data_IF_443966400810
#
_entry.id   IF_443966400810
#
_cell.length_a   1.000
_cell.length_b   1.000
_cell.length_c   1.000
_cell.angle_alpha   90.00
_cell.angle_beta   90.00
_cell.angle_gamma   90.00
#
_symmetry.space_group_name_H-M   'P 1'
#
loop_
_entity.id
_entity.type
_entity.pdbx_description
1 polymer ?
#
# COMPACT_ATOMS: atom_id res chain seq x y z
N UNK A 1 -28.83 46.21 5.92
CA UNK A 1 -29.78 46.45 6.41
C UNK A 1 -30.78 46.13 5.93
N UNK A 2 -31.40 44.66 6.37
CA UNK A 2 -32.61 43.97 5.37
C UNK A 2 -32.95 43.49 3.93
N UNK A 3 -34.10 43.09 3.86
CA UNK A 3 -34.40 41.41 4.68
C UNK A 3 -34.46 40.21 4.00
N UNK A 4 -35.14 39.68 4.86
CA UNK A 4 -35.30 38.12 4.73
C UNK A 4 -36.88 38.08 3.34
N UNK A 5 -36.83 37.04 2.61
CA UNK A 5 -37.72 36.53 2.11
C UNK A 5 -37.74 34.97 1.75
N UNK A 6 -38.95 34.74 2.75
CA UNK A 6 -39.60 33.00 2.94
C UNK A 6 -39.92 32.79 1.29
N UNK A 7 -39.66 31.37 0.47
CA UNK A 7 -40.67 30.99 -0.13
C UNK A 7 -40.97 30.07 0.48
N UNK A 8 -42.42 29.36 0.42
CA UNK A 8 -42.60 28.12 0.71
C UNK A 8 -42.93 27.39 -1.06
N UNK A 9 -42.94 26.09 -0.59
CA UNK A 9 -43.25 25.18 -1.54
C UNK A 9 -43.66 24.84 -2.71
N UNK A 10 -43.17 24.87 -3.41
CA UNK A 10 -43.95 23.53 -4.80
C UNK A 10 -42.64 22.20 -5.09
N UNK A 11 -42.89 20.77 -4.97
CA UNK A 11 -42.06 20.29 -5.40
C UNK A 11 -42.06 20.52 -7.25
N UNK A 12 -40.63 19.82 -7.84
CA UNK A 12 -40.38 19.40 -9.02
C UNK A 12 -40.94 17.61 -9.39
N UNK A 13 -41.36 17.35 -10.71
CA UNK A 13 -42.12 16.19 -10.70
C UNK A 13 -40.77 15.08 -10.53
N UNK A 14 -40.87 14.05 -9.63
CA UNK A 14 -40.11 12.78 -10.05
C UNK A 14 -40.28 12.01 -11.21
N UNK A 15 -39.41 12.07 -12.12
CA UNK A 15 -39.33 11.25 -12.90
C UNK A 15 -39.16 9.56 -12.67
N UNK A 16 -40.20 8.53 -12.51
CA UNK A 16 -40.24 7.25 -11.56
C UNK A 16 -39.53 6.92 -13.01
N UNK A 17 -38.23 6.41 -12.96
CA UNK A 17 -37.43 5.53 -13.70
C UNK A 17 -37.84 3.90 -13.08
N UNK A 18 -38.25 3.28 -13.95
CA UNK A 18 -38.35 1.80 -13.38
C UNK A 18 -37.35 1.08 -13.28
N UNK A 19 -37.82 -0.25 -12.61
CA UNK A 19 -36.65 -0.93 -11.91
C UNK A 19 -35.90 -1.49 -13.29
N UNK A 20 -36.00 -1.00 -13.99
CA UNK A 20 -34.95 -1.66 -15.28
C UNK A 20 -33.72 -1.19 -15.49
N UNK A 21 -33.57 -0.02 -15.37
CA UNK A 21 -32.33 0.88 -15.48
C UNK A 21 -31.16 0.97 -14.42
N UNK A 22 -30.58 0.28 -14.15
CA UNK A 22 -29.12 -0.08 -13.72
C UNK A 22 -27.97 1.10 -14.52
N UNK A 23 -28.37 2.34 -14.23
CA UNK A 23 -27.55 3.37 -14.63
C UNK A 23 -25.89 2.75 -14.72
N UNK A 24 -25.40 2.65 -15.88
CA UNK A 24 -24.40 2.33 -16.25
C UNK A 24 -23.29 2.30 -15.62
N UNK A 25 -22.53 1.32 -14.85
CA UNK A 25 -21.68 0.80 -13.78
C UNK A 25 -20.40 2.27 -14.67
N UNK A 26 -20.34 2.42 -15.72
CA UNK A 26 -19.14 3.09 -16.33
C UNK A 26 -19.33 5.05 -15.75
N UNK A 27 -20.78 5.23 -16.09
CA UNK A 27 -20.79 6.63 -15.54
C UNK A 27 -20.62 6.61 -13.90
N UNK A 28 -21.28 6.12 -13.19
CA UNK A 28 -20.75 6.00 -11.50
C UNK A 28 -19.42 5.03 -11.73
N UNK A 29 -18.72 4.72 -12.15
CA UNK A 29 -17.23 4.50 -12.06
C UNK A 29 -16.51 6.11 -12.15
N UNK A 30 -16.68 6.55 -13.51
CA UNK A 30 -16.11 8.24 -13.32
C UNK A 30 -15.99 9.16 -12.65
N UNK A 31 -17.84 9.15 -11.95
CA UNK A 31 -17.99 9.95 -10.98
C UNK A 31 -17.08 9.76 -9.57
N UNK A 32 -17.45 8.76 -9.38
CA UNK A 32 -17.03 8.14 -7.88
C UNK A 32 -15.70 8.00 -7.72
N UNK A 33 -14.88 7.68 -9.23
CA UNK A 33 -13.40 8.00 -8.93
C UNK A 33 -13.02 8.99 -9.00
N UNK A 34 -12.95 10.09 -9.67
CA UNK A 34 -12.99 11.64 -9.42
C UNK A 34 -12.75 12.32 -7.81
N UNK A 35 -14.29 11.83 -7.15
CA UNK A 35 -14.31 12.05 -6.13
C UNK A 35 -13.74 10.97 -4.68
N UNK A 36 -13.61 9.98 -5.12
CA UNK A 36 -12.26 8.94 -4.10
C UNK A 36 -11.56 9.87 -4.17
N UNK A 37 -10.75 10.32 -5.65
CA UNK A 37 -9.27 11.29 -5.86
C UNK A 37 -9.35 12.43 -4.74
N UNK A 38 -10.83 13.27 -4.96
CA UNK A 38 -10.94 14.59 -4.53
C UNK A 38 -11.09 14.65 -3.11
N UNK A 39 -11.85 13.92 -2.75
CA UNK A 39 -12.68 13.43 -1.29
C UNK A 39 -11.48 12.89 -0.44
N UNK A 40 -10.85 12.03 -0.60
CA UNK A 40 -10.43 11.19 0.37
C UNK A 40 -11.96 10.50 1.24
N UNK A 41 -12.43 10.57 0.88
CA UNK A 41 -13.84 10.34 1.83
C UNK A 41 -14.99 9.61 1.66
N UNK A 42 -15.57 8.59 1.92
CA UNK A 42 -16.13 7.55 1.99
C UNK A 42 -17.28 7.94 0.79
N UNK A 43 -17.10 6.42 -0.19
CA UNK A 43 -17.87 6.93 -1.53
C UNK A 43 -19.19 5.10 -1.30
N UNK A 44 -20.29 5.73 -1.18
CA UNK A 44 -21.18 4.52 -1.24
C UNK A 44 -21.52 4.90 -2.75
N UNK A 45 -21.89 3.61 -3.57
CA UNK A 45 -22.75 3.53 -4.61
C UNK A 45 -23.73 3.19 -4.10
N UNK A 46 -24.89 4.52 -4.42
CA UNK A 46 -26.03 4.33 -3.95
C UNK A 46 -27.64 4.23 -4.86
N UNK A 47 -28.66 3.48 -4.51
CA UNK A 47 -29.85 3.81 -4.92
C UNK A 47 -30.79 3.28 -3.84
N UNK A 48 -31.44 4.50 -2.78
CA UNK A 48 -32.26 3.75 -2.09
C UNK A 48 -31.86 2.99 -1.32
N UNK A 49 -30.68 3.30 0.08
CA UNK A 49 -29.75 2.95 1.10
C UNK A 49 -29.16 1.21 1.18
N UNK A 50 -29.20 0.80 0.07
CA UNK A 50 -28.69 -0.57 -0.72
C UNK A 50 -26.92 0.04 -1.04
N UNK A 51 -25.98 -0.62 -0.68
CA UNK A 51 -24.76 -0.30 -1.26
C UNK A 51 -24.03 -1.23 -1.99
N UNK A 52 -23.81 -1.56 -3.14
CA UNK A 52 -23.31 -2.35 -4.25
C UNK A 52 -21.57 -2.47 -3.79
N UNK A 53 -21.10 -1.36 -3.28
CA UNK A 53 -19.64 -0.45 -2.74
C UNK A 53 -19.93 0.11 -2.04
N UNK A 54 -18.75 -0.10 -1.00
CA UNK A 54 -18.25 1.29 0.05
C UNK A 54 -17.11 1.25 0.42
N UNK A 55 -16.61 1.94 -0.01
CA UNK A 55 -15.25 2.64 -0.02
C UNK A 55 -15.28 3.97 0.89
N UNK A 56 -14.54 3.01 2.03
CA UNK A 56 -14.94 4.06 3.58
C UNK A 56 -13.39 4.54 4.28
N UNK A 57 -13.38 5.31 4.96
CA UNK A 57 -12.41 5.19 5.79
C UNK A 57 -12.24 4.33 6.47
N UNK A 58 -11.05 4.09 7.37
CA UNK A 58 -10.88 3.21 8.54
C UNK A 58 -11.88 3.85 9.92
N UNK A 59 -12.32 4.68 10.23
CA UNK A 59 -13.28 5.47 11.34
C UNK A 59 -14.43 4.77 11.36
N UNK A 60 -14.97 4.80 9.48
CA UNK A 60 -16.42 4.48 9.26
C UNK A 60 -16.54 2.92 9.75
N UNK A 61 -15.56 1.97 9.35
CA UNK A 61 -15.32 0.29 9.15
C UNK A 61 -15.72 0.27 10.51
N UNK A 62 -14.94 1.28 12.09
CA UNK A 62 -15.00 0.36 12.92
C UNK A 62 -16.21 0.62 13.92
N UNK A 63 -16.82 1.94 13.39
CA UNK A 63 -17.93 2.17 13.86
C UNK A 63 -19.44 1.48 13.35
N UNK A 64 -19.28 0.89 12.19
CA UNK A 64 -20.19 0.38 11.50
C UNK A 64 -20.05 -1.01 11.04
N UNK A 65 -19.09 -1.63 10.94
CA UNK A 65 -18.96 -2.98 10.61
C UNK A 65 -19.65 -3.85 11.32
N UNK A 66 -19.73 -3.71 12.60
CA UNK A 66 -20.11 -5.06 13.45
C UNK A 66 -21.87 -4.53 13.53
N UNK A 67 -22.32 -3.39 13.07
CA UNK A 67 -23.92 -3.62 13.17
C UNK A 67 -24.55 -3.15 11.82
N UNK A 68 -23.95 -4.05 10.45
CA UNK A 68 -24.14 -3.96 9.33
C UNK A 68 -24.64 -5.07 8.78
N UNK A 69 -25.71 -5.61 8.58
CA UNK A 69 -26.14 -6.56 7.26
C UNK A 69 -25.54 -6.15 5.73
N UNK A 70 -24.48 -6.99 5.52
CA UNK A 70 -23.84 -7.02 4.56
C UNK A 70 -24.98 -7.96 3.41
N UNK A 71 -25.48 -7.41 2.07
CA UNK A 71 -25.38 -8.93 1.24
C UNK A 71 -24.37 -9.47 0.77
N UNK A 72 -24.48 -10.63 -0.17
CA UNK A 72 -23.39 -11.42 -0.59
C UNK A 72 -22.83 -10.40 -1.84
N UNK A 73 -23.58 -9.54 -2.56
CA UNK A 73 -22.79 -9.12 -3.70
C UNK A 73 -22.11 -7.37 -2.90
N UNK A 74 -22.32 -7.21 -2.07
CA UNK A 74 -21.47 -5.97 -1.25
C UNK A 74 -20.24 -5.98 -0.99
N UNK A 75 -19.70 -5.13 -1.11
CA UNK A 75 -17.97 -5.25 -0.89
C UNK A 75 -17.41 -4.28 0.10
N UNK A 76 -16.67 -4.14 0.63
CA UNK A 76 -15.94 -2.98 1.79
C UNK A 76 -14.24 -3.03 1.21
N UNK A 77 -13.67 -2.08 1.22
CA UNK A 77 -12.28 -1.54 1.26
C UNK A 77 -11.99 -2.09 2.26
N UNK A 78 -12.20 -2.81 3.37
CA UNK A 78 -11.03 -3.22 4.47
C UNK A 78 -11.31 -4.27 5.01
N UNK A 79 -10.52 -5.01 5.36
CA UNK A 79 -10.43 -5.58 6.62
C UNK A 79 -10.75 -5.66 7.65
N UNK A 80 -11.40 -6.16 8.81
CA UNK A 80 -11.97 -5.84 10.27
C UNK A 80 -10.71 -5.34 11.12
N UNK A 81 -9.65 -6.33 11.12
CA UNK A 81 -8.36 -6.35 12.07
C UNK A 81 -7.06 -5.80 11.07
N UNK A 82 -7.83 -4.83 9.63
CA UNK A 82 -6.18 -4.65 8.63
C UNK A 82 -5.03 -4.20 9.27
N UNK A 83 -5.66 -3.73 10.90
CA UNK A 83 -4.33 -3.43 11.81
C UNK A 83 -3.08 -3.65 12.25
N UNK A 84 -3.63 -5.48 11.92
CA UNK A 84 -2.51 -6.32 12.29
C UNK A 84 -1.36 -6.50 11.73
N UNK A 85 -1.70 -5.68 10.46
CA UNK A 85 -0.42 -5.66 9.34
C UNK A 85 -0.12 -4.25 9.22
N UNK A 86 -0.99 -2.85 9.38
CA UNK A 86 -0.53 -1.53 8.87
C UNK A 86 -0.07 -0.90 10.54
N UNK A 87 -0.29 -1.25 11.94
CA UNK A 87 0.35 -0.86 13.01
C UNK A 87 1.63 -0.69 13.20
N UNK A 88 2.58 -0.22 13.47
CA UNK A 88 3.79 -0.81 13.50
C UNK A 88 4.53 -1.66 14.46
N UNK A 89 3.78 -1.47 15.54
CA UNK A 89 4.03 -2.52 16.73
C UNK A 89 3.47 -3.79 16.41
N UNK A 90 2.18 -3.46 15.44
CA UNK A 90 1.87 -4.87 15.66
C UNK A 90 2.35 -5.83 14.60
N UNK A 91 2.80 -5.63 12.96
CA UNK A 91 3.66 -5.48 11.56
C UNK A 91 4.29 -5.91 12.33
N UNK A 92 5.50 -5.62 13.36
CA UNK A 92 7.18 -5.95 14.15
C UNK A 92 6.67 -7.55 14.69
N UNK A 93 5.98 -7.16 15.79
CA UNK A 93 5.45 -8.45 16.13
C UNK A 93 4.75 -9.79 15.56
N UNK A 94 4.24 -9.38 14.57
CA UNK A 94 3.91 -10.30 13.38
C UNK A 94 5.08 -11.28 12.77
N UNK A 95 5.61 -10.12 12.34
CA UNK A 95 6.79 -10.42 11.64
C UNK A 95 7.82 -11.30 12.19
N UNK A 96 7.65 -10.52 13.59
CA UNK A 96 9.29 -11.64 14.37
C UNK A 96 8.80 -13.01 14.87
N UNK A 97 7.22 -13.26 15.14
CA UNK A 97 6.63 -14.55 15.13
C UNK A 97 6.27 -15.19 13.88
N UNK A 98 6.49 -14.66 12.97
CA UNK A 98 6.26 -15.76 11.75
C UNK A 98 8.03 -16.07 11.53
N UNK A 99 8.64 -15.15 11.49
CA UNK A 99 9.88 -15.80 11.18
C UNK A 99 10.73 -16.76 12.45
N UNK A 100 10.28 -16.49 13.58
CA UNK A 100 10.22 -17.95 14.57
C UNK A 100 9.95 -19.00 13.77
N UNK A 101 8.42 -18.81 13.69
CA UNK A 101 8.21 -20.44 13.08
C UNK A 101 8.83 -21.00 11.71
N UNK A 102 9.16 -20.01 10.51
CA UNK A 102 10.10 -20.35 9.81
C UNK A 102 11.01 -21.06 9.79
N UNK A 103 11.71 -20.28 11.16
CA UNK A 103 13.18 -20.83 12.05
C UNK A 103 12.90 -22.09 11.92
N UNK A 104 11.69 -22.41 12.46
CA UNK A 104 10.80 -23.84 13.73
C UNK A 104 10.89 -25.20 12.31
N UNK A 105 10.18 -24.78 11.44
CA UNK A 105 9.66 -25.49 10.38
C UNK A 105 10.50 -25.49 9.38
N UNK A 106 11.45 -24.83 8.28
CA UNK A 106 12.17 -24.49 7.58
C UNK A 106 13.36 -24.12 7.29
N UNK A 107 13.93 -23.95 8.83
CA UNK A 107 15.38 -23.70 9.00
C UNK A 107 15.75 -22.24 8.98
N UNK A 108 17.09 -21.88 9.36
CA UNK A 108 17.66 -20.64 9.48
C UNK A 108 17.72 -19.82 7.81
N UNK A 109 17.76 -20.72 7.10
CA UNK A 109 18.00 -19.67 5.83
C UNK A 109 17.06 -19.48 4.85
N UNK A 110 15.84 -20.37 5.42
CA UNK A 110 14.32 -19.78 4.92
C UNK A 110 13.76 -18.22 5.94
N UNK A 111 14.42 -18.65 7.57
CA UNK A 111 13.64 -17.54 8.04
C UNK A 111 15.00 -16.51 8.01
N UNK A 112 16.16 -16.09 7.37
CA UNK A 112 16.74 -15.06 7.11
C UNK A 112 16.03 -14.50 5.72
N UNK A 113 15.09 -15.07 4.86
CA UNK A 113 14.47 -14.40 4.19
C UNK A 113 13.55 -13.47 4.26
N UNK A 114 13.33 -13.68 6.06
CA UNK A 114 12.25 -12.33 6.47
C UNK A 114 13.36 -10.89 7.33
N UNK A 115 15.15 -11.11 7.32
CA UNK A 115 15.31 -9.83 7.18
C UNK A 115 15.57 -8.64 6.28
N UNK A 116 14.05 -8.49 6.40
CA UNK A 116 14.04 -7.69 5.11
C UNK A 116 13.42 -6.04 6.23
N UNK A 117 13.40 -6.25 7.45
CA UNK A 117 12.76 -5.13 8.47
C UNK A 117 13.56 -4.43 9.23
N UNK A 118 14.15 -3.28 9.77
CA UNK A 118 15.09 -3.18 10.41
C UNK A 118 14.63 -3.79 12.06
N UNK A 119 15.77 -3.79 12.88
CA UNK A 119 15.72 -4.10 14.16
C UNK A 119 14.63 -3.26 14.87
N UNK A 120 13.69 -3.64 15.45
CA UNK A 120 12.66 -2.84 16.23
C UNK A 120 11.93 -3.18 17.30
N UNK A 121 11.85 -2.12 18.02
CA UNK A 121 11.65 -3.02 19.74
C UNK A 121 10.04 -1.57 19.84
N UNK A 122 9.17 -2.38 20.65
CA UNK A 122 7.99 -1.89 21.15
C UNK A 122 8.06 -1.36 22.82
N UNK A 123 8.10 -0.01 22.73
CA UNK A 123 7.78 0.27 23.90
C UNK A 123 6.87 0.71 24.55
N UNK A 124 6.37 0.68 25.79
CA UNK A 124 7.83 0.37 26.66
C UNK A 124 7.76 -0.91 26.90
N UNK A 125 7.10 -2.15 26.44
CA UNK A 125 7.23 -3.63 26.35
C UNK A 125 8.89 -4.15 26.38
N UNK A 126 9.72 -3.40 25.51
CA UNK A 126 10.69 -4.46 25.05
C UNK A 126 11.73 -3.38 25.62
N UNK A 127 11.72 -2.44 26.52
CA UNK A 127 12.68 -1.30 26.67
C UNK A 127 13.82 -1.64 27.35
N UNK A 128 13.44 -2.73 28.11
CA UNK A 128 15.07 -3.20 28.57
C UNK A 128 15.84 -4.07 27.27
N UNK A 129 15.16 -5.02 26.55
CA UNK A 129 15.93 -5.48 25.36
C UNK A 129 16.55 -4.94 24.84
N UNK A 130 15.73 -3.66 24.43
CA UNK A 130 15.95 -2.08 23.10
C UNK A 130 17.39 -1.38 24.08
N UNK A 131 17.32 -1.38 25.55
CA UNK A 131 18.82 -0.78 26.18
C UNK A 131 20.09 -1.87 25.74
N UNK A 132 19.81 -3.00 26.74
CA UNK A 132 20.94 -3.77 26.32
C UNK A 132 21.31 -4.09 24.55
N UNK A 133 20.85 -3.67 23.81
CA UNK A 133 21.00 -3.86 22.31
C UNK A 133 21.82 -2.53 22.16
N UNK A 134 21.37 -1.73 22.64
CA UNK A 134 21.72 -0.35 22.39
C UNK A 134 22.87 -0.04 22.93
N UNK A 135 23.24 -0.23 24.00
CA UNK A 135 24.59 -0.57 24.84
C UNK A 135 25.45 -1.25 24.07
N UNK A 136 25.18 -2.59 23.56
CA UNK A 136 26.03 -3.65 22.46
C UNK A 136 26.28 -2.99 21.15
N UNK A 137 25.81 -1.67 20.62
CA UNK A 137 25.67 -1.15 19.13
C UNK A 137 26.38 0.54 19.70
N UNK A 138 27.26 0.96 20.58
CA UNK A 138 27.64 2.70 20.60
C UNK A 138 27.68 2.81 19.75
N UNK A 139 27.01 4.41 19.61
CA UNK A 139 26.93 5.51 18.38
C UNK A 139 25.88 4.71 17.34
N UNK A 140 24.86 4.09 17.39
CA UNK A 140 23.88 3.68 16.13
C UNK A 140 22.68 4.15 16.38
N UNK A 141 22.53 4.81 14.93
CA UNK A 141 20.92 6.01 15.13
C UNK A 141 20.41 4.91 15.29
N UNK A 142 19.09 5.93 15.74
CA UNK A 142 17.19 5.09 16.33
C UNK A 142 16.40 6.19 15.79
N UNK A 143 15.32 5.70 15.09
CA UNK A 143 13.91 6.57 14.92
C UNK A 143 13.17 5.95 16.01
N UNK A 144 12.44 6.72 16.65
CA UNK A 144 11.33 6.69 17.21
C UNK A 144 9.90 7.11 16.55
N UNK A 145 9.20 5.75 16.63
CA UNK A 145 7.67 6.70 15.85
C UNK A 145 6.47 6.03 17.11
N UNK A 146 5.63 7.04 16.91
CA UNK A 146 4.43 6.62 17.71
C UNK A 146 3.66 5.51 16.88
N UNK A 147 3.03 5.11 18.14
CA UNK A 147 2.30 3.73 17.29
C UNK A 147 1.21 3.98 16.50
N UNK A 148 0.20 5.56 16.64
CA UNK A 148 -0.69 5.94 16.21
C UNK A 148 -0.97 6.92 15.32
N UNK A 149 0.15 7.96 15.29
CA UNK A 149 0.04 8.65 14.26
C UNK A 149 1.02 8.73 13.06
N UNK A 150 0.80 9.02 11.83
CA UNK A 150 1.72 9.50 10.67
C UNK A 150 2.78 10.33 10.48
N UNK A 151 3.52 10.72 12.07
CA UNK A 151 4.67 11.75 11.96
C UNK A 151 5.41 10.99 12.76
N UNK A 152 6.67 11.24 12.74
CA UNK A 152 8.22 10.27 13.00
C UNK A 152 8.62 11.34 13.36
N UNK A 153 8.90 11.40 14.88
CA UNK A 153 9.81 12.16 14.99
C UNK A 153 12.07 11.22 15.21
N UNK A 154 12.98 12.03 14.29
CA UNK A 154 14.22 11.37 14.34
C UNK A 154 14.48 11.78 15.80
N UNK A 155 15.27 10.52 17.11
CA UNK A 155 15.64 10.84 18.11
C UNK A 155 16.90 10.73 18.21
N UNK A 156 18.00 11.20 18.44
CA UNK A 156 19.26 10.38 18.89
C UNK A 156 18.59 10.11 20.06
N UNK A 157 17.88 8.75 20.67
CA UNK A 157 17.82 8.72 21.95
C UNK A 157 19.17 8.17 22.66
N UNK A 158 19.52 9.36 23.50
CA UNK A 158 20.31 8.90 24.23
C UNK A 158 19.33 8.71 25.82
N UNK A 159 19.78 7.49 26.52
CA UNK A 159 19.23 7.06 27.53
C UNK A 159 19.42 7.51 28.75
N UNK A 160 18.89 8.93 28.94
CA UNK A 160 18.46 9.58 30.09
C UNK A 160 17.09 9.22 30.84
N UNK A 161 17.75 8.99 31.92
CA UNK A 161 16.61 8.59 33.39
C UNK A 161 15.82 9.70 33.04
N UNK A 162 14.67 8.73 33.42
CA UNK A 162 12.97 9.39 33.49
C UNK A 162 12.57 10.62 33.48
N UNK A 163 11.83 11.24 32.87
CA UNK A 163 10.73 12.02 33.36
C UNK A 163 9.26 11.79 33.33
N UNK A 164 8.77 11.34 34.49
CA UNK A 164 7.24 12.08 34.93
C UNK A 164 6.35 11.21 33.82
N UNK A 165 5.08 10.75 34.91
CA UNK A 165 3.89 10.13 34.67
C UNK A 165 2.78 11.08 33.91
N UNK A 166 3.24 11.41 32.42
CA UNK A 166 2.19 11.26 31.35
C UNK A 166 2.00 9.59 30.86
N UNK A 167 0.22 10.00 30.22
CA UNK A 167 -0.02 8.33 29.47
C UNK A 167 0.80 7.85 28.86
N UNK A 168 1.71 6.83 29.12
CA UNK A 168 2.50 6.25 28.07
C UNK A 168 2.10 6.00 27.19
N UNK A 169 2.19 6.32 25.91
CA UNK A 169 2.21 6.28 24.18
C UNK A 169 2.97 5.56 23.79
N UNK A 170 2.37 4.20 22.99
CA UNK A 170 3.01 3.27 22.96
C UNK A 170 4.02 4.13 21.46
N UNK A 171 5.18 3.91 21.78
CA UNK A 171 6.31 3.94 20.39
C UNK A 171 7.11 2.78 19.94
N UNK A 172 7.65 3.40 19.04
CA UNK A 172 8.65 2.04 18.36
C UNK A 172 9.51 2.68 17.97
N UNK A 173 10.80 2.28 18.48
CA UNK A 173 12.03 2.12 18.69
C UNK A 173 13.04 1.10 17.86
N UNK A 174 13.06 2.35 16.25
CA UNK A 174 13.04 1.67 15.16
C UNK A 174 15.14 1.85 14.63
N UNK A 175 16.03 0.63 14.61
CA UNK A 175 17.54 1.07 13.57
C UNK A 175 17.21 1.83 12.56
N UNK A 176 17.47 2.75 12.92
CA UNK A 176 17.54 4.17 11.45
C UNK A 176 18.94 3.24 10.48
N UNK A 177 17.86 3.02 8.99
CA UNK A 177 18.79 3.34 8.24
C UNK A 177 19.90 3.91 7.31
N UNK A 178 20.96 4.47 8.38
CA UNK A 178 21.96 5.22 8.26
C UNK A 178 22.92 5.14 6.36
N UNK A 179 22.90 4.63 5.71
CA UNK A 179 23.26 4.41 4.60
C UNK A 179 22.13 4.19 3.60
N UNK A 180 21.42 4.89 3.54
CA UNK A 180 20.47 4.42 2.06
C UNK A 180 20.51 4.73 0.92
N UNK A 181 20.53 4.12 0.01
CA UNK A 181 20.50 4.51 -1.66
C UNK A 181 20.28 5.92 -2.06
N UNK A 182 21.70 6.30 -2.33
CA UNK A 182 21.01 8.21 -2.68
C UNK A 182 21.21 8.52 -4.50
N UNK A 183 19.82 8.85 -4.75
CA UNK A 183 19.95 9.29 -6.15
C UNK A 183 20.50 11.09 -6.31
N UNK A 184 21.35 11.49 -7.01
CA UNK A 184 21.94 13.07 -6.99
C UNK A 184 22.00 13.72 -5.20
N UNK A 185 22.29 12.48 -4.28
CA UNK A 185 22.61 13.03 -2.73
C UNK A 185 21.29 12.93 -2.21
N UNK A 186 20.26 12.79 -2.64
CA UNK A 186 18.33 12.80 -1.94
C UNK A 186 18.34 11.43 -2.10
N UNK A 187 17.73 11.14 -0.44
CA UNK A 187 17.16 10.11 0.07
C UNK A 187 16.15 10.46 -0.79
N UNK A 188 14.99 8.86 -0.98
CA UNK A 188 13.90 8.23 -1.27
C UNK A 188 13.34 6.85 -0.94
N UNK A 189 12.20 6.75 -0.62
CA UNK A 189 11.52 5.88 -0.83
C UNK A 189 10.44 5.38 -1.42
N UNK A 190 9.91 4.22 -1.59
CA UNK A 190 9.15 3.65 -2.67
C UNK A 190 7.84 3.32 -2.17
N UNK A 191 6.81 4.04 -2.71
CA UNK A 191 5.55 3.61 -2.69
C UNK A 191 5.20 2.35 -3.50
N UNK A 192 4.33 1.32 -3.16
CA UNK A 192 4.23 0.47 -3.93
C UNK A 192 2.98 -0.15 -3.45
N UNK A 193 1.54 -0.74 -4.30
CA UNK A 193 0.20 -0.41 -4.33
C UNK A 193 0.03 -2.41 -4.43
N UNK A 194 -0.43 -3.15 -3.24
CA UNK A 194 -0.49 -4.18 -3.01
C UNK A 194 -1.97 -4.77 -2.66
N UNK A 195 -2.69 -4.91 -3.65
CA UNK A 195 -4.43 -5.23 -3.28
C UNK A 195 -4.92 -6.80 -2.73
N UNK A 196 -4.94 -6.68 -1.66
CA UNK A 196 -5.40 -8.49 -0.98
C UNK A 196 -7.32 -8.84 -1.49
N UNK A 197 -7.64 -9.37 -1.96
CA UNK A 197 -8.74 -9.88 -2.22
C UNK A 197 -9.56 -10.71 -1.02
N UNK A 198 -8.53 -11.73 -0.58
CA UNK A 198 -8.64 -12.75 0.59
C UNK A 198 -7.83 -12.77 1.04
N UNK A 199 -7.68 -13.20 2.87
CA UNK A 199 -7.29 -14.05 3.58
C UNK A 199 -7.12 -15.55 3.55
N UNK A 200 -7.94 -16.13 2.78
CA UNK A 200 -8.65 -17.64 2.94
C UNK A 200 -9.69 -17.92 1.72
N UNK A 201 -8.62 -18.42 0.55
CA UNK A 201 -7.40 -18.54 0.80
C UNK A 201 -6.26 -17.30 0.78
N UNK A 202 -4.98 -17.36 0.84
CA UNK A 202 -4.64 -16.02 0.50
C UNK A 202 -4.57 -15.51 -1.26
N UNK A 203 -5.10 -14.31 -1.30
CA UNK A 203 -4.91 -13.94 -2.74
C UNK A 203 -4.36 -12.37 -2.72
N UNK A 204 -3.78 -12.08 -3.43
CA UNK A 204 -2.77 -10.91 -3.28
C UNK A 204 -2.39 -10.33 -4.94
N UNK A 205 -2.60 -9.70 -5.13
CA UNK A 205 -2.37 -8.50 -6.38
C UNK A 205 -1.13 -7.98 -6.42
N UNK A 206 -0.23 -7.40 -7.25
CA UNK A 206 0.93 -6.64 -7.36
C UNK A 206 0.31 -5.24 -8.02
N UNK A 207 0.39 -3.87 -7.87
CA UNK A 207 -0.04 -2.84 -9.09
C UNK A 207 1.84 -3.00 -9.67
N UNK A 208 1.62 -3.01 -11.01
CA UNK A 208 2.79 -2.45 -11.61
C UNK A 208 3.55 -1.11 -11.59
N UNK A 209 2.53 -0.48 -11.04
CA UNK A 209 3.45 0.80 -11.35
C UNK A 209 3.34 1.53 -9.63
N UNK A 210 4.01 2.62 -9.60
CA UNK A 210 4.39 2.73 -7.96
C UNK A 210 4.86 4.30 -8.45
N UNK A 211 5.70 5.22 -7.06
CA UNK A 211 6.86 5.93 -7.20
C UNK A 211 7.81 6.21 -5.99
N UNK A 212 8.78 6.41 -6.48
CA UNK A 212 9.58 6.75 -5.67
C UNK A 212 9.35 8.79 -5.12
N UNK A 213 9.59 8.67 -3.66
CA UNK A 213 9.58 9.88 -3.03
C UNK A 213 10.68 10.46 -2.68
N UNK A 214 11.13 11.54 -3.13
CA UNK A 214 12.70 12.21 -2.47
C UNK A 214 12.26 12.97 -1.43
N UNK A 215 13.35 13.25 -0.80
CA UNK A 215 13.55 14.35 -0.30
C UNK A 215 14.19 15.44 -1.00
N UNK A 216 13.68 16.72 -0.54
CA UNK A 216 13.72 18.03 -0.95
C UNK A 216 15.21 18.19 -0.48
N UNK A 217 15.97 18.35 0.50
CA UNK A 217 17.21 18.26 1.11
C UNK A 217 18.11 16.71 0.53
N UNK A 218 19.62 17.47 0.49
CA UNK A 218 20.66 16.23 0.18
C UNK A 218 20.65 15.60 1.57
N UNK A 219 20.98 14.04 1.34
CA UNK A 219 21.08 13.50 2.66
C UNK A 219 22.10 13.58 3.60
N UNK A 220 22.62 14.10 4.56
CA UNK A 220 23.67 13.81 5.54
C UNK A 220 23.31 13.49 7.15
N UNK A 221 23.71 12.48 7.80
CA UNK A 221 24.13 12.42 9.18
C UNK A 221 24.60 13.29 10.20
N UNK A 222 25.36 14.44 9.57
CA UNK A 222 25.49 15.84 10.45
C UNK A 222 24.44 16.59 10.52
N UNK A 223 23.69 16.31 10.29
CA UNK A 223 22.08 17.30 10.36
C UNK A 223 20.93 16.39 11.01
N UNK A 224 21.52 15.37 11.61
CA UNK A 224 19.92 14.59 12.11
C UNK A 224 18.89 15.30 12.90
N UNK A 225 18.89 16.34 13.58
CA UNK A 225 17.43 17.43 13.68
C UNK A 225 17.04 17.63 12.18
N UNK A 226 17.24 18.12 11.10
CA UNK A 226 16.99 18.48 10.59
C UNK A 226 15.45 17.14 9.56
N UNK A 227 14.63 17.31 9.46
CA UNK A 227 13.27 16.11 9.60
C UNK A 227 13.52 16.01 8.05
N UNK A 228 13.31 17.52 6.72
CA UNK A 228 13.52 17.64 6.05
C UNK A 228 14.43 16.90 4.89
N UNK A 229 15.67 16.26 5.70
CA UNK A 229 16.63 15.48 4.84
C UNK A 229 16.64 14.01 5.28
N UNK A 230 15.67 13.70 6.34
CA UNK A 230 15.96 12.41 6.45
C UNK A 230 14.34 12.07 6.39
N UNK A 231 12.82 12.65 6.42
CA UNK A 231 11.86 11.93 5.99
C UNK A 231 11.03 12.59 4.72
N UNK A 232 10.92 11.71 4.21
CA UNK A 232 10.44 11.69 2.23
C UNK A 232 8.78 11.51 2.48
N UNK A 233 8.12 12.34 3.58
CA UNK A 233 6.96 12.36 3.89
C UNK A 233 6.36 13.65 2.70
N UNK A 234 5.14 13.57 1.90
CA UNK A 234 5.08 14.82 1.08
C UNK A 234 4.59 16.02 2.35
N UNK A 235 3.31 15.56 3.12
CA UNK A 235 3.13 16.38 4.16
C UNK A 235 4.16 17.11 4.86
N UNK A 236 5.65 16.31 5.57
CA UNK A 236 6.76 17.24 5.99
C UNK A 236 7.29 18.37 5.09
N UNK A 237 7.24 17.95 3.65
CA UNK A 237 8.07 18.24 2.90
C UNK A 237 7.44 19.51 2.00
N UNK A 238 6.19 19.08 2.39
CA UNK A 238 5.84 20.69 1.89
C UNK A 238 5.69 21.79 2.72
N UNK A 239 6.21 21.50 4.61
CA UNK A 239 6.06 22.53 4.80
C UNK A 239 7.77 22.88 5.17
N UNK A 240 8.69 22.82 3.98
CA UNK A 240 10.23 22.99 3.60
C UNK A 240 9.94 24.57 3.12
N UNK A 241 10.81 24.98 3.95
CA UNK A 241 11.13 26.84 3.31
C UNK A 241 11.29 27.11 1.61
N UNK A 242 12.17 25.81 1.36
CA UNK A 242 12.19 25.05 -0.77
C UNK A 242 11.61 24.49 -1.17
N UNK A 243 10.62 24.24 -0.62
CA UNK A 243 9.64 22.84 -1.52
C UNK A 243 9.04 24.19 -2.42
N UNK A 244 9.08 23.08 -3.86
CA UNK A 244 8.74 23.56 -4.98
C UNK A 244 7.82 22.46 -5.90
N UNK A 245 6.59 22.51 -5.79
CA UNK A 245 5.54 22.12 -6.11
C UNK A 245 6.06 21.40 -8.03
N UNK A 246 6.70 22.48 -8.42
CA UNK A 246 6.71 22.20 -10.00
C UNK A 246 7.68 21.28 -10.32
N UNK A 247 8.73 21.09 -9.21
CA UNK A 247 10.38 20.92 -9.35
C UNK A 247 10.05 18.69 -9.19
N UNK A 248 8.82 18.38 -8.90
CA UNK A 248 8.50 17.21 -8.59
C UNK A 248 9.25 16.18 -7.78
N UNK A 249 8.81 15.90 -6.41
CA UNK A 249 10.24 14.75 -5.51
C UNK A 249 9.87 13.79 -6.01
N UNK A 250 9.56 13.28 -7.41
CA UNK A 250 8.59 11.85 -7.56
C UNK A 250 9.06 11.38 -8.83
N UNK A 251 9.68 10.39 -8.31
CA UNK A 251 9.64 9.35 -10.19
C UNK A 251 8.81 8.45 -10.42
N UNK A 252 8.52 8.33 -11.22
CA UNK A 252 7.66 6.88 -11.86
C UNK A 252 8.52 5.35 -11.71
N UNK A 253 7.37 4.27 -11.03
CA UNK A 253 8.19 3.29 -10.94
C UNK A 253 9.20 2.33 -11.88
N UNK A 254 8.69 2.85 -12.94
CA UNK A 254 9.20 2.84 -14.51
C UNK A 254 10.60 3.37 -15.07
N UNK A 255 10.30 4.85 -14.34
CA UNK A 255 11.76 5.26 -14.96
C UNK A 255 13.25 5.44 -13.64
N UNK A 256 12.40 4.31 -12.44
CA UNK A 256 13.58 4.02 -11.23
C UNK A 256 13.64 2.89 -11.67
N UNK A 257 13.32 1.86 -12.05
CA UNK A 257 13.43 0.61 -12.59
C UNK A 257 14.79 0.68 -13.50
N UNK A 258 14.50 1.68 -14.64
CA UNK A 258 15.54 1.80 -16.02
C UNK A 258 16.57 2.63 -15.62
N UNK A 259 16.95 3.44 -14.58
CA UNK A 259 17.51 4.28 -14.11
C UNK A 259 18.23 3.44 -13.19
N UNK A 260 17.65 2.43 -12.27
CA UNK A 260 18.76 1.86 -11.85
C UNK A 260 19.69 0.21 -12.60
N UNK A 261 18.65 -0.05 -13.37
CA UNK A 261 18.90 -1.14 -14.40
C UNK A 261 20.24 -0.43 -15.49
N UNK A 262 20.06 0.57 -15.69
CA UNK A 262 21.21 1.36 -16.18
C UNK A 262 22.30 1.80 -15.87
N UNK A 263 22.55 1.97 -14.35
CA UNK A 263 23.10 2.02 -13.63
C UNK A 263 24.07 0.42 -12.90
N UNK A 264 23.09 -0.46 -12.73
CA UNK A 264 24.07 -1.70 -11.92
C UNK A 264 23.78 -2.93 -12.62
N UNK A 265 23.23 -2.62 -13.70
CA UNK A 265 23.60 -3.94 -14.95
C UNK A 265 21.45 -4.68 -14.04
N UNK A 266 21.08 -5.17 -15.29
CA UNK A 266 19.57 -5.79 -15.11
C UNK A 266 20.27 -6.77 -14.32
N UNK A 267 20.67 -8.22 -13.79
CA UNK A 267 20.73 -9.03 -13.14
C UNK A 267 20.40 -8.87 -11.44
N UNK A 268 21.36 -7.37 -11.18
CA UNK A 268 21.20 -6.96 -9.81
C UNK A 268 19.54 -6.31 -9.49
N UNK A 269 19.35 -5.98 -10.50
CA UNK A 269 18.01 -5.09 -10.18
C UNK A 269 16.91 -6.20 -10.20
N UNK A 270 17.03 -6.88 -11.60
CA UNK A 270 16.01 -8.44 -11.42
C UNK A 270 16.22 -9.31 -9.85
N UNK A 271 17.34 -9.02 -9.39
CA UNK A 271 17.54 -9.57 -7.99
C UNK A 271 16.65 -8.58 -7.04
N UNK A 272 16.71 -7.61 -6.84
CA UNK A 272 16.18 -6.16 -6.43
C UNK A 272 15.04 -6.62 -6.13
N UNK A 273 14.52 -6.47 -7.56
CA UNK A 273 12.88 -6.66 -7.63
C UNK A 273 11.90 -8.12 -6.31
N UNK A 274 13.30 -9.06 -7.02
CA UNK A 274 12.83 -10.66 -6.60
C UNK A 274 12.63 -10.10 -5.32
N UNK A 275 13.11 -9.25 -4.55
CA UNK A 275 13.81 -9.47 -2.78
C UNK A 275 12.62 -8.20 -2.54
N UNK A 276 12.32 -7.37 -3.27
CA UNK A 276 10.72 -6.74 -3.00
C UNK A 276 9.78 -7.42 -3.26
N UNK A 277 9.54 -8.44 -4.12
CA UNK A 277 8.33 -9.22 -3.86
C UNK A 277 8.51 -9.85 -2.84
N UNK A 278 9.74 -10.69 -2.02
CA UNK A 278 9.53 -11.22 -1.51
C UNK A 278 8.76 -10.30 0.28
N UNK A 279 9.60 -9.65 0.27
CA UNK A 279 8.71 -8.50 1.28
C UNK A 279 7.34 -8.47 1.29
N UNK A 280 6.53 -8.48 -0.04
CA UNK A 280 5.08 -8.38 0.50
C UNK A 280 4.72 -9.80 0.79
N UNK A 281 5.17 -10.84 -0.13
CA UNK A 281 4.63 -11.98 0.28
C UNK A 281 4.70 -12.18 1.86
N UNK A 282 6.10 -12.29 2.27
CA UNK A 282 5.96 -12.79 3.64
C UNK A 282 5.22 -11.65 4.76
N UNK A 283 5.67 -10.49 4.93
CA UNK A 283 4.33 -9.65 5.55
C UNK A 283 3.16 -10.30 5.07
N UNK A 284 1.87 -10.82 4.20
CA UNK A 284 0.93 -11.20 4.06
C UNK A 284 0.86 -12.47 4.83
N UNK A 285 1.44 -13.01 4.51
CA UNK A 285 1.97 -14.45 4.96
C UNK A 285 1.84 -14.69 6.77
N UNK A 286 2.91 -13.63 7.10
CA UNK A 286 3.03 -12.91 8.46
C UNK A 286 1.80 -12.62 9.42
N UNK A 287 0.52 -12.07 8.80
CA UNK A 287 -0.59 -11.99 9.42
C UNK A 287 -1.90 -12.89 8.63
N UNK A 288 -1.71 -13.54 7.51
CA UNK A 288 -2.76 -14.80 7.13
C UNK A 288 -3.62 -15.35 7.87
N UNK A 289 -3.07 -15.76 8.91
CA UNK A 289 -4.13 -16.68 10.22
C UNK A 289 -4.46 -15.82 11.00
N UNK A 290 -3.99 -14.37 11.33
CA UNK A 290 -4.18 -13.25 12.11
C UNK A 290 -5.79 -12.38 11.68
N UNK A 291 -4.96 -11.98 10.30
CA UNK A 291 -6.47 -11.12 9.55
C UNK A 291 -7.80 -12.35 9.66
N UNK A 292 -8.57 -11.59 10.17
CA UNK A 292 -10.38 -12.40 9.88
C UNK A 292 -10.56 -11.49 8.45
N UNK A 293 -10.81 -12.76 7.53
CA UNK A 293 -10.64 -12.61 6.92
C UNK A 293 -12.69 -12.74 6.55
N UNK A 294 -13.42 -11.82 5.58
CA UNK A 294 -14.45 -11.94 5.52
C UNK A 294 -14.74 -11.43 3.45
N UNK A 295 -15.66 -12.31 3.19
CA UNK A 295 -15.66 -12.37 1.30
C UNK A 295 -16.36 -11.31 0.99
N UNK A 296 -16.77 -10.01 1.78
CA UNK A 296 -17.00 -9.06 1.46
C UNK A 296 -16.03 -7.78 1.61
N UNK A 297 -14.77 -8.11 1.80
CA UNK A 297 -13.78 -7.51 2.43
C UNK A 297 -12.16 -7.59 1.26
N UNK A 298 -11.87 -6.36 0.81
CA UNK A 298 -11.01 -6.34 0.02
C UNK A 298 -10.12 -5.16 0.66
N UNK A 299 -8.60 -5.01 0.69
CA UNK A 299 -7.72 -4.32 0.91
C UNK A 299 -6.77 -3.95 0.25
N UNK A 300 -6.56 -1.92 -0.55
CA UNK A 300 -5.51 -1.64 -1.17
C UNK A 300 -4.41 -1.22 -0.43
N UNK A 301 -3.44 -2.15 0.03
CA UNK A 301 -2.24 -1.58 1.03
C UNK A 301 -1.21 -0.74 0.47
N UNK A 302 -1.06 0.35 0.83
CA UNK A 302 0.43 0.99 0.34
C UNK A 302 1.93 0.70 0.61
N UNK A 303 2.78 0.07 0.42
CA UNK A 303 3.89 -0.07 0.81
C UNK A 303 4.80 0.93 1.03
N UNK A 304 5.64 1.31 2.01
CA UNK A 304 6.54 1.84 1.60
C UNK A 304 8.28 1.19 1.74
N UNK A 305 8.69 1.23 1.37
CA UNK A 305 9.91 0.16 0.87
C UNK A 305 11.29 1.30 0.45
N UNK A 306 12.27 0.99 1.99
CA UNK A 306 14.11 2.20 1.37
C UNK A 306 14.48 1.07 1.06
N UNK A 307 15.58 1.42 -0.13
CA UNK A 307 16.74 0.68 -0.52
C UNK A 307 18.07 1.35 0.92
N UNK A 308 18.89 0.43 0.59
CA UNK A 308 20.14 0.69 1.28
C UNK A 308 20.98 0.97 0.23
N UNK A 309 22.55 1.38 0.84
CA UNK A 309 23.58 1.72 -0.50
C UNK A 309 23.95 0.13 -1.23
N UNK A 310 23.21 -0.65 -0.50
CA UNK A 310 24.04 -2.66 -1.02
C UNK A 310 22.81 -2.60 -1.90
N UNK A 311 21.89 -1.69 -2.16
CA UNK A 311 20.70 -2.13 -2.95
C UNK A 311 19.56 -3.58 -2.24
N UNK A 312 19.67 -3.23 -0.99
CA UNK A 312 19.14 -3.86 0.23
C UNK A 312 17.88 -3.57 0.27
N UNK A 313 16.48 -4.04 -0.26
CA UNK A 313 15.21 -3.44 0.19
C UNK A 313 14.85 -3.62 1.67
N UNK A 314 14.54 -2.89 1.83
CA UNK A 314 13.78 -2.72 3.68
C UNK A 314 12.28 -2.15 3.99
N UNK A 315 11.30 -2.86 4.28
CA UNK A 315 10.21 -2.76 4.91
C UNK A 315 9.99 -1.74 5.87
N UNK A 316 9.79 -0.49 5.81
CA UNK A 316 9.37 0.56 6.72
C UNK A 316 7.93 0.89 6.95
N UNK A 317 7.09 0.69 6.29
CA UNK A 317 5.99 0.37 6.84
C UNK A 317 4.79 0.28 6.08
N UNK A 318 3.31 -0.58 6.32
CA UNK A 318 2.67 -0.67 5.46
C UNK A 318 1.20 -0.31 5.96
N UNK A 319 0.73 0.48 4.97
CA UNK A 319 -0.54 1.75 4.90
C UNK A 319 -1.35 1.19 4.70
N UNK A 320 -2.89 0.95 5.55
CA UNK A 320 -4.05 1.01 5.09
C UNK A 320 -4.39 2.13 5.10
N UNK A 321 -5.35 2.19 3.75
CA UNK A 321 -6.03 3.66 2.89
C UNK A 321 -4.65 4.53 2.52
N UNK A 322 -3.78 4.25 1.68
CA UNK A 322 -2.78 4.80 1.16
C UNK A 322 -3.50 6.30 0.60
N UNK A 323 -2.64 7.45 0.73
CA UNK A 323 -3.21 8.52 0.01
C UNK A 323 -3.89 8.68 -1.39
N UNK A 324 -5.12 8.95 -1.37
CA UNK A 324 -5.29 9.17 -3.03
C UNK A 324 -5.38 10.82 -3.93
N UNK A 325 -4.64 11.28 -2.45
CA UNK A 325 -4.89 12.88 -3.06
C UNK A 325 -3.36 12.93 -4.31
N UNK A 326 -4.26 13.96 -4.87
CA UNK A 326 -2.72 13.66 -6.17
C UNK A 326 -1.99 15.27 -6.24
N UNK A 327 -1.08 15.26 -6.37
CA UNK A 327 -0.06 16.22 -5.97
C UNK A 327 0.33 17.10 -7.40
N UNK A 328 0.25 16.25 -8.64
CA UNK A 328 0.46 16.51 -9.52
C UNK A 328 -0.46 15.51 -10.74
N UNK A 329 -0.55 15.94 -12.09
CA UNK A 329 -0.92 15.46 -13.05
C UNK A 329 -0.74 13.98 -13.21
N UNK A 330 0.59 13.48 -13.06
CA UNK A 330 0.82 12.01 -13.41
C UNK A 330 0.36 11.33 -11.98
N UNK A 331 0.62 11.96 -10.75
CA UNK A 331 -0.36 11.44 -9.71
C UNK A 331 -1.47 11.39 -9.67
N UNK A 332 -2.44 11.75 -10.30
CA UNK A 332 -3.64 11.92 -10.60
C UNK A 332 -3.85 10.84 -11.57
N UNK A 333 -2.96 10.43 -12.47
CA UNK A 333 -3.39 9.30 -13.67
C UNK A 333 -2.80 8.02 -13.10
N UNK A 334 -2.43 8.41 -12.57
CA UNK A 334 -1.53 7.00 -11.55
C UNK A 334 -2.54 6.37 -10.66
N UNK A 335 -2.91 7.09 -10.12
CA UNK A 335 -4.26 6.96 -8.82
C UNK A 335 -5.34 6.63 -9.00
N UNK A 336 -5.97 7.34 -10.26
CA UNK A 336 -7.15 6.91 -10.86
C UNK A 336 -7.02 5.95 -11.83
N UNK A 337 -5.81 5.53 -12.49
CA UNK A 337 -5.95 3.89 -13.33
C UNK A 337 -5.95 2.82 -11.79
N UNK A 338 -5.27 3.13 -10.85
CA UNK A 338 -5.10 2.25 -9.89
C UNK A 338 -6.46 1.57 -9.01
N UNK A 339 -6.97 2.55 -9.12
CA UNK A 339 -8.77 2.56 -8.55
C UNK A 339 -9.69 1.94 -9.46
N UNK A 340 -9.38 2.32 -10.88
CA UNK A 340 -10.14 1.77 -12.03
C UNK A 340 -10.18 0.51 -12.08
N UNK A 341 -8.60 -0.18 -11.93
CA UNK A 341 -8.09 -1.41 -11.96
C UNK A 341 -8.55 -2.20 -10.58
N UNK A 342 -8.09 -1.52 -9.73
CA UNK A 342 -8.91 -2.26 -8.29
C UNK A 342 -10.29 -2.59 -8.08
N UNK A 343 -11.00 -1.84 -9.15
CA UNK A 343 -12.51 -2.19 -9.18
C UNK A 343 -12.58 -3.28 -10.29
N UNK A 344 -12.14 -3.62 -11.16
CA UNK A 344 -12.13 -4.39 -12.12
C UNK A 344 -11.51 -5.93 -11.79
N UNK A 345 -10.54 -6.07 -10.73
CA UNK A 345 -9.84 -7.28 -9.48
C UNK A 345 -11.23 -7.17 -8.63
N UNK A 346 -11.74 -6.42 -7.99
CA UNK A 346 -12.94 -6.59 -7.03
C UNK A 346 -14.27 -7.01 -7.97
N UNK A 347 -14.23 -7.11 -9.49
CA UNK A 347 -15.32 -7.66 -10.02
C UNK A 347 -17.07 -7.58 -9.71
N UNK A 348 -17.24 -6.33 -9.68
CA UNK A 348 -18.85 -6.56 -9.22
C UNK A 348 -19.35 -6.54 -10.32
N UNK A 349 -19.19 -6.91 -11.74
CA UNK A 349 -20.11 -7.33 -12.50
C UNK A 349 -19.78 -8.74 -12.63
N UNK A 350 -19.38 -9.28 -12.38
CA UNK A 350 -18.59 -10.73 -12.59
C UNK A 350 -18.07 -11.34 -14.21
N UNK A 351 -17.56 -10.62 -14.88
CA UNK A 351 -16.43 -10.58 -16.06
C UNK A 351 -15.62 -11.61 -15.99
N UNK A 352 -14.99 -11.66 -14.77
CA UNK A 352 -13.79 -12.40 -14.53
C UNK A 352 -14.13 -13.64 -14.20
N UNK A 353 -13.07 -14.85 -15.07
CA UNK A 353 -13.47 -16.59 -14.99
C UNK A 353 -12.65 -16.85 -14.09
N UNK A 354 -11.89 -15.98 -13.18
CA UNK A 354 -10.81 -16.65 -11.95
C UNK A 354 -9.55 -16.97 -12.28
N UNK A 355 -9.23 -17.26 -13.40
CA UNK A 355 -7.87 -17.50 -13.75
C UNK A 355 -7.19 -16.86 -14.40
N UNK A 356 -7.58 -15.10 -14.48
CA UNK A 356 -6.68 -13.96 -15.04
C UNK A 356 -5.63 -14.03 -13.96
N UNK A 357 -3.99 -13.94 -14.68
CA UNK A 357 -2.92 -13.77 -13.83
C UNK A 357 -2.54 -12.14 -13.78
N UNK A 358 -3.19 -11.40 -14.72
CA UNK A 358 -2.88 -9.82 -15.07
C UNK A 358 -4.58 -9.37 -15.26
N UNK A 359 -4.79 -8.47 -14.62
CA UNK A 359 -6.18 -7.17 -14.78
C UNK A 359 -5.76 -6.14 -14.69
N UNK A 360 -6.04 -5.23 -15.63
CA UNK A 360 -5.25 -4.03 -16.00
C UNK A 360 -4.32 -3.54 -15.59
N UNK A 361 -3.37 -2.62 -14.52
CA UNK A 361 -2.31 -2.60 -14.26
C UNK A 361 -1.65 -4.19 -12.99
N UNK A 362 -2.82 -4.60 -12.58
CA UNK A 362 -2.47 -5.40 -11.47
C UNK A 362 -1.70 -6.85 -11.95
N UNK A 363 -0.88 -7.73 -11.32
CA UNK A 363 -0.26 -9.08 -11.23
C UNK A 363 -0.65 -9.59 -10.57
N UNK A 364 -1.43 -10.83 -10.68
CA UNK A 364 -1.28 -11.43 -9.70
C UNK A 364 -0.24 -12.18 -9.32
N UNK A 365 0.22 -11.90 -7.78
CA UNK A 365 1.86 -12.63 -6.94
C UNK A 365 0.89 -13.63 -6.91
N UNK A 366 0.16 -13.96 -6.10
CA UNK A 366 0.06 -15.19 -5.16
C UNK A 366 -1.45 -15.76 -5.63
N UNK A 367 -2.15 -16.73 -5.23
CA UNK A 367 -3.19 -17.42 -5.01
C UNK A 367 -3.46 -18.62 -4.41
N UNK A 368 -3.00 -18.61 -3.09
CA UNK A 368 -2.68 -20.03 -2.40
C UNK A 368 -1.72 -20.66 -2.53
N UNK A 369 -0.81 -19.62 -3.51
CA UNK A 369 0.59 -19.98 -3.68
C UNK A 369 1.50 -18.96 -4.83
N UNK A 370 2.48 -19.77 -4.77
CA UNK A 370 3.53 -18.57 -5.87
C UNK A 370 2.62 -18.39 -7.43
N UNK A 371 2.15 -17.06 -7.78
CA UNK A 371 1.65 -17.79 -9.12
C UNK A 371 3.45 -17.15 -10.27
N UNK A 372 3.21 -17.90 -11.46
CA UNK A 372 4.04 -17.84 -12.19
C UNK A 372 3.47 -17.34 -13.51
N UNK A 373 4.54 -16.95 -14.42
CA UNK A 373 4.24 -16.62 -15.93
C UNK A 373 4.42 -17.58 -17.04
N UNK A 374 3.33 -18.16 -17.70
CA UNK A 374 3.23 -19.04 -18.67
C UNK A 374 4.82 -19.20 -19.66
N UNK A 375 5.54 -18.45 -19.31
CA UNK A 375 6.88 -18.46 -20.32
C UNK A 375 7.84 -18.98 -20.02
N UNK A 376 7.81 -20.06 -18.48
CA UNK A 376 8.77 -21.13 -18.02
C UNK A 376 8.32 -22.19 -18.52
N UNK A 377 7.49 -22.98 -19.29
CA UNK A 377 7.38 -24.39 -19.72
C UNK A 377 7.73 -24.31 -21.16
N UNK A 378 8.32 -23.73 -21.93
CA UNK A 378 8.60 -24.72 -23.49
C UNK A 378 9.93 -24.07 -23.51
N UNK A 379 10.68 -23.30 -23.16
CA UNK A 379 12.05 -23.13 -23.42
C UNK A 379 12.83 -23.65 -22.60
N UNK A 380 13.77 -24.05 -22.59
CA UNK A 380 15.28 -24.83 -21.97
C UNK A 380 14.93 -25.49 -20.54
N UNK A 381 15.20 -27.01 -21.01
CA UNK A 381 15.18 -28.18 -20.05
C UNK A 381 15.48 -27.76 -18.66
N UNK A 382 15.30 -26.93 -17.77
CA UNK A 382 15.87 -26.03 -16.29
C UNK A 382 14.68 -25.28 -15.92
N UNK A 383 13.55 -26.20 -15.06
CA UNK A 383 12.11 -25.50 -15.01
C UNK A 383 12.62 -24.15 -14.22
N UNK A 384 13.06 -22.85 -14.62
CA UNK A 384 13.00 -21.54 -13.73
C UNK A 384 11.69 -21.09 -13.40
N UNK A 385 10.78 -21.38 -12.97
CA UNK A 385 9.87 -20.76 -12.32
C UNK A 385 9.69 -19.15 -12.10
N UNK A 386 9.60 -18.47 -13.22
CA UNK A 386 9.60 -17.15 -13.25
C UNK A 386 8.04 -16.65 -12.36
N UNK A 387 8.53 -16.05 -11.28
CA UNK A 387 7.18 -14.86 -10.57
C UNK A 387 6.66 -13.87 -11.53
N UNK A 388 5.06 -13.82 -11.87
CA UNK A 388 4.38 -13.40 -12.30
C UNK A 388 4.13 -11.67 -11.80
N UNK A 389 5.10 -11.23 -11.30
CA UNK A 389 5.77 -9.81 -10.76
C UNK A 389 5.84 -8.89 -11.90
N UNK A 390 5.83 -7.63 -12.43
CA UNK A 390 6.51 -6.75 -13.39
C UNK A 390 6.16 -4.88 -13.03
N UNK A 391 6.65 -4.73 -11.68
CA UNK A 391 6.56 -3.57 -10.95
C UNK A 391 7.86 -2.89 -11.46
N UNK A 392 7.08 -1.33 -12.33
CA UNK A 392 7.91 -1.06 -13.33
C UNK A 392 8.64 -1.50 -13.93
N UNK A 393 7.95 -2.29 -15.22
CA UNK A 393 7.79 -2.48 -16.23
C UNK A 393 6.92 -2.16 -17.43
N UNK A 394 7.31 -2.13 -18.40
CA UNK A 394 6.14 -1.77 -19.51
C UNK A 394 4.80 -1.95 -19.44
N UNK A 395 3.71 -1.31 -19.16
CA UNK A 395 2.43 -1.88 -18.24
C UNK A 395 1.84 -1.71 -20.01
N UNK A 396 1.37 -3.17 -20.00
CA UNK A 396 0.26 -3.38 -21.60
C UNK A 396 -1.40 -3.42 -20.84
N UNK A 397 -1.87 -2.55 -19.75
CA UNK A 397 -2.77 -2.58 -19.35
C UNK A 397 -4.23 -1.48 -20.56
N UNK A 398 -3.65 -1.35 -21.44
CA UNK A 398 -4.96 -0.83 -22.25
C UNK A 398 -5.66 -1.93 -23.26
N UNK A 399 -4.67 -2.49 -23.86
CA UNK A 399 -4.52 -3.54 -24.68
C UNK A 399 -5.51 -4.62 -23.89
N UNK A 400 -5.08 -4.89 -22.85
CA UNK A 400 -5.41 -6.16 -22.00
C UNK A 400 -6.45 -5.88 -21.39
N UNK A 401 -7.10 -4.54 -20.57
CA UNK A 401 -8.42 -4.23 -20.35
C UNK A 401 -9.41 -4.24 -21.86
N UNK A 402 -8.95 -4.31 -23.30
CA UNK A 402 -9.55 -4.00 -24.25
C UNK A 402 -9.62 -5.37 -24.29
N UNK A 403 -9.00 -6.58 -24.42
CA UNK A 403 -9.27 -7.94 -24.54
C UNK A 403 -10.41 -8.63 -23.69
N UNK A 404 -9.70 -8.12 -22.20
CA UNK A 404 -10.61 -8.73 -20.98
C UNK A 404 -12.23 -8.62 -21.34
N UNK A 405 -12.18 -6.68 -21.43
CA UNK A 405 -13.66 -6.32 -21.74
C UNK A 405 -14.60 -6.20 -22.98
N UNK A 406 -13.94 -6.82 -23.50
CA UNK A 406 -14.78 -7.69 -25.33
C UNK A 406 -16.16 -7.51 -24.86
N UNK A 407 -17.70 -7.52 -25.28
CA UNK A 407 -18.74 -8.10 -25.36
C UNK A 407 -18.65 -9.45 -25.19
N UNK A 408 -19.21 -10.17 -25.10
CA UNK A 408 -19.87 -11.41 -25.36
C UNK A 408 -20.11 -11.22 -26.44
N UNK A 409 -20.08 -12.32 -27.55
CA UNK A 409 -20.50 -12.37 -28.79
C UNK A 409 -22.19 -13.12 -28.44
N UNK A 410 -22.95 -11.93 -28.14
CA UNK A 410 -24.13 -12.86 -27.85
C UNK A 410 -25.48 -11.70 -27.02
N UNK A 411 -24.87 -10.84 -26.47
CA UNK A 411 -25.31 -9.81 -25.70
C UNK A 411 -25.62 -8.55 -26.49
N UNK A 412 -26.84 -9.18 -26.98
CA UNK A 412 -27.78 -7.51 -28.23
C UNK A 412 -27.86 -6.82 -27.17
N UNK A 413 -27.33 -5.52 -27.26
CA UNK A 413 -28.61 -4.38 -26.93
C UNK A 413 -29.83 -4.19 -26.33
N UNK A 414 -30.54 -4.78 -26.22
CA UNK A 414 -31.87 -4.43 -25.72
C UNK A 414 -32.84 -3.27 -24.90
#
# INVERSE_FOLDING_TARGET
MWPDQHYSGRPKPETRLGRGERVSAVLLRCVSLSFMLASCIHVSLCSDGEWDLNWCDVGWLRENFDHSYMEEHVRICHFRNHYELTRKNLMVKNLKRYRKTLEREAGRLEASKCDFFPCTFVLPSEYHIFVEEFKRSPGSTWIMKPVSVYSSALCTVLPTEQKDEAQVESYVAQRYIENPYLIAGRKFDLRVYVLVTSYIALKAWLYRDGFARFSNTRFSLSSIDDQYVHLTNVAVQKTSPDYDPEKGCKWQMQQLRQYLTAKHGFETVQTLFKEIDNIFIRSLLSVQKTIINDKHCFELYGYDILLDQDLKPWLIEVNASPSLTASSQEDYDLKYRLLEDTLHIVDMEGRLTGKEKRVGGFDLMWNDGPVHTDVGLEALGSSCLVANTHLGCVNDRQKQLQQLLKPFPGQKRT
#
